data_IF_818413527872
#
_entry.id   IF_818413527872
#
_cell.length_a   1.000
_cell.length_b   1.000
_cell.length_c   1.000
_cell.angle_alpha   90.00
_cell.angle_beta   90.00
_cell.angle_gamma   90.00
#
_symmetry.space_group_name_H-M   'P 1'
#
loop_
_entity.id
_entity.type
_entity.pdbx_description
1 polymer ?
#
# COMPACT_ATOMS: atom_id res chain seq x y z
N UNK A 1 -45.73 -24.65 29.61
CA UNK A 1 -44.53 -24.03 29.19
C UNK A 1 -43.35 -23.66 29.11
N UNK A 2 -42.17 -24.74 29.28
CA UNK A 2 -40.77 -24.28 29.80
C UNK A 2 -40.56 -23.31 28.62
N UNK A 3 -39.57 -22.60 28.87
CA UNK A 3 -38.16 -22.41 28.20
C UNK A 3 -36.60 -22.29 28.70
N UNK A 4 -35.86 -23.26 27.83
CA UNK A 4 -34.81 -23.73 28.15
C UNK A 4 -33.99 -23.10 27.47
N UNK A 5 -32.90 -22.15 28.35
CA UNK A 5 -31.72 -21.73 27.36
C UNK A 5 -30.40 -22.51 27.13
N UNK A 6 -30.34 -22.68 26.10
CA UNK A 6 -29.20 -23.43 25.46
C UNK A 6 -27.67 -22.89 25.87
N UNK A 7 -27.14 -23.74 26.71
CA UNK A 7 -25.65 -23.47 27.08
C UNK A 7 -24.59 -23.29 25.66
N UNK A 8 -24.02 -22.58 25.41
CA UNK A 8 -22.85 -22.29 24.75
C UNK A 8 -21.97 -23.01 24.94
N UNK A 9 -21.15 -24.16 24.68
CA UNK A 9 -19.59 -24.02 25.34
C UNK A 9 -18.50 -23.64 24.43
N UNK A 10 -17.78 -22.80 25.14
CA UNK A 10 -16.30 -21.98 24.97
C UNK A 10 -15.86 -23.50 24.00
N UNK A 11 -15.16 -23.28 22.71
CA UNK A 11 -14.30 -24.70 22.66
C UNK A 11 -12.85 -23.51 22.54
N UNK A 12 -11.96 -23.92 23.89
CA UNK A 12 -11.01 -23.30 24.01
C UNK A 12 -9.77 -24.14 22.65
N UNK A 13 -9.29 -23.40 21.77
CA UNK A 13 -8.33 -23.98 21.06
C UNK A 13 -6.79 -23.95 22.19
N UNK A 14 -6.38 -24.49 22.56
CA UNK A 14 -4.75 -24.58 22.64
C UNK A 14 -4.34 -24.53 21.92
N UNK A 15 -3.28 -23.48 21.73
CA UNK A 15 -2.16 -23.26 20.90
C UNK A 15 -0.82 -23.84 21.18
N UNK A 16 -0.22 -25.01 20.81
CA UNK A 16 0.29 -26.08 20.52
C UNK A 16 1.57 -25.64 19.93
N UNK A 17 2.57 -25.09 20.58
CA UNK A 17 3.74 -24.55 20.21
C UNK A 17 4.31 -26.13 19.52
N UNK A 18 4.51 -26.33 18.30
CA UNK A 18 5.34 -27.66 18.44
C UNK A 18 6.38 -26.96 17.16
N UNK A 19 7.72 -26.94 18.03
CA UNK A 19 8.92 -26.36 17.19
C UNK A 19 9.47 -27.72 15.62
N UNK A 20 10.12 -26.82 15.20
CA UNK A 20 11.36 -27.12 14.61
C UNK A 20 10.89 -27.51 13.49
N UNK A 21 11.46 -26.24 12.48
CA UNK A 21 12.18 -26.10 11.17
C UNK A 21 12.58 -25.28 11.13
N UNK A 22 14.09 -25.26 10.79
CA UNK A 22 15.00 -23.72 10.24
C UNK A 22 14.71 -23.66 8.90
N UNK A 23 14.63 -22.54 8.79
CA UNK A 23 14.88 -22.63 7.20
C UNK A 23 16.40 -22.47 6.91
N UNK A 24 17.24 -23.21 6.41
CA UNK A 24 18.46 -22.84 5.65
C UNK A 24 18.68 -21.80 5.10
N UNK A 25 19.48 -20.61 5.34
CA UNK A 25 19.83 -19.78 4.79
C UNK A 25 20.73 -20.16 3.92
N UNK A 26 20.32 -19.98 2.71
CA UNK A 26 21.58 -19.96 1.50
C UNK A 26 21.96 -18.17 1.52
N UNK A 27 22.86 -18.99 0.35
CA UNK A 27 23.83 -17.53 0.49
C UNK A 27 22.84 -16.01 0.04
N UNK A 28 22.88 -15.09 0.45
CA UNK A 28 22.40 -13.52 0.01
C UNK A 28 23.54 -13.53 -1.49
N UNK A 29 22.44 -13.34 -2.42
CA UNK A 29 22.61 -12.57 -3.70
C UNK A 29 22.87 -11.13 -3.51
N UNK A 30 23.62 -11.05 -3.18
CA UNK A 30 23.93 -8.87 -3.51
C UNK A 30 22.95 -8.66 -4.49
N UNK A 31 23.20 -7.05 -4.30
CA UNK A 31 22.59 -6.55 -5.12
C UNK A 31 22.61 -6.77 -6.96
N UNK A 32 21.47 -7.36 -7.69
CA UNK A 32 22.08 -7.06 -8.97
C UNK A 32 20.57 -6.85 -9.21
N UNK A 33 20.36 -5.67 -10.31
CA UNK A 33 18.79 -5.20 -10.63
C UNK A 33 17.86 -6.52 -11.54
N UNK A 34 17.02 -6.54 -11.10
CA UNK A 34 15.94 -7.76 -11.19
C UNK A 34 15.75 -7.41 -12.88
N UNK A 35 16.43 -8.29 -13.45
CA UNK A 35 16.41 -8.01 -14.88
C UNK A 35 15.20 -9.42 -15.02
N UNK A 36 13.81 -9.08 -15.05
CA UNK A 36 12.79 -9.80 -15.26
C UNK A 36 12.74 -9.94 -16.83
N UNK A 37 13.83 -11.92 -17.01
CA UNK A 37 13.53 -12.36 -18.12
C UNK A 37 12.51 -12.25 -18.17
N UNK A 38 12.01 -11.50 -19.85
CA UNK A 38 10.86 -11.62 -20.38
C UNK A 38 10.70 -13.00 -21.19
N UNK A 39 9.60 -13.91 -20.51
CA UNK A 39 9.58 -14.79 -21.24
C UNK A 39 9.18 -14.99 -22.67
N UNK A 40 8.87 -13.60 -22.93
CA UNK A 40 8.05 -13.47 -24.45
C UNK A 40 9.47 -12.69 -25.18
N UNK A 41 10.60 -12.15 -24.48
CA UNK A 41 12.02 -12.62 -25.50
C UNK A 41 11.90 -13.74 -26.40
N UNK A 42 11.97 -14.63 -25.61
CA UNK A 42 12.01 -16.08 -26.71
C UNK A 42 11.26 -16.10 -27.94
N UNK A 43 10.40 -15.26 -28.36
CA UNK A 43 9.47 -14.61 -29.44
C UNK A 43 9.50 -13.73 -29.86
N UNK A 44 10.24 -12.52 -29.29
CA UNK A 44 10.58 -11.32 -29.76
C UNK A 44 12.26 -10.71 -29.86
N UNK A 45 13.28 -11.71 -29.90
CA UNK A 45 14.35 -11.53 -30.16
C UNK A 45 15.05 -13.15 -30.61
N UNK A 46 14.40 -13.73 -31.78
CA UNK A 46 14.92 -14.17 -32.64
C UNK A 46 14.84 -14.11 -33.75
N UNK A 47 16.12 -13.47 -34.63
CA UNK A 47 17.21 -14.41 -35.19
C UNK A 47 16.43 -13.59 -36.93
N UNK A 48 17.08 -12.57 -37.28
CA UNK A 48 17.76 -12.62 -38.59
C UNK A 48 18.90 -13.83 -39.01
N UNK A 49 18.66 -14.74 -38.06
CA UNK A 49 20.08 -15.77 -38.53
C UNK A 49 19.63 -16.65 -40.17
N UNK A 50 19.93 -16.07 -40.84
CA UNK A 50 20.02 -17.19 -41.93
C UNK A 50 20.93 -18.20 -41.51
N UNK A 51 19.93 -19.15 -41.11
CA UNK A 51 20.58 -20.57 -40.94
C UNK A 51 21.23 -21.41 -42.22
N UNK A 52 21.64 -20.66 -43.37
CA UNK A 52 22.32 -20.98 -44.62
C UNK A 52 23.78 -20.94 -44.48
N UNK A 53 24.11 -21.11 -42.90
CA UNK A 53 25.60 -20.42 -42.62
C UNK A 53 26.14 -22.06 -41.83
N UNK A 54 25.48 -22.48 -41.06
CA UNK A 54 26.26 -23.42 -39.55
C UNK A 54 25.93 -24.38 -40.46
N UNK A 55 26.18 -24.85 -41.36
CA UNK A 55 26.30 -26.85 -41.93
C UNK A 55 27.98 -26.49 -42.54
N UNK A 56 29.26 -27.12 -42.37
CA UNK A 56 30.08 -27.61 -42.91
C UNK A 56 29.39 -27.55 -44.10
N UNK A 57 29.88 -27.57 -46.14
CA UNK A 57 29.28 -27.68 -47.12
C UNK A 57 29.85 -28.96 -47.06
N UNK A 58 29.67 -30.27 -47.07
CA UNK A 58 29.46 -31.51 -47.21
C UNK A 58 29.74 -31.58 -48.90
N UNK A 59 30.78 -30.81 -49.68
CA UNK A 59 31.26 -31.95 -51.06
C UNK A 59 30.67 -33.06 -51.27
N UNK A 60 29.43 -33.53 -51.11
CA UNK A 60 28.80 -34.79 -51.86
C UNK A 60 28.35 -34.50 -53.33
N UNK A 61 28.90 -34.97 -54.34
CA UNK A 61 28.61 -35.38 -55.62
C UNK A 61 27.56 -34.35 -56.14
N UNK A 62 27.66 -33.46 -57.32
CA UNK A 62 27.18 -33.04 -58.06
C UNK A 62 25.52 -33.93 -58.85
N UNK A 63 25.01 -35.14 -57.82
CA UNK A 63 23.85 -35.61 -58.14
C UNK A 63 22.68 -35.22 -57.16
N UNK A 64 22.96 -34.52 -56.19
CA UNK A 64 21.88 -34.40 -55.17
C UNK A 64 21.53 -32.20 -55.61
N UNK A 65 21.69 -31.59 -56.84
CA UNK A 65 21.89 -30.69 -56.75
C UNK A 65 20.53 -30.62 -57.97
N UNK A 66 20.49 -31.53 -58.80
CA UNK A 66 19.10 -32.00 -59.72
C UNK A 66 18.06 -32.39 -59.17
N UNK A 67 18.07 -32.98 -57.36
CA UNK A 67 16.71 -33.14 -56.80
C UNK A 67 15.93 -31.72 -56.50
N UNK A 68 14.74 -31.91 -56.94
CA UNK A 68 13.58 -31.64 -56.69
C UNK A 68 13.50 -31.54 -54.86
N UNK A 69 14.08 -30.37 -54.33
CA UNK A 69 13.79 -30.21 -53.00
C UNK A 69 12.21 -29.60 -52.29
N UNK A 70 11.61 -29.92 -51.66
CA UNK A 70 10.33 -29.82 -51.12
C UNK A 70 10.27 -28.45 -50.48
N UNK A 71 9.56 -26.90 -51.30
CA UNK A 71 9.87 -25.82 -50.68
C UNK A 71 9.05 -25.58 -49.25
N UNK A 72 9.71 -25.53 -47.99
CA UNK A 72 8.74 -25.31 -47.18
C UNK A 72 7.34 -23.76 -47.41
N UNK A 73 6.30 -24.57 -46.98
CA UNK A 73 5.18 -23.53 -47.09
C UNK A 73 5.22 -22.99 -46.11
N UNK A 74 5.22 -21.42 -46.40
CA UNK A 74 5.54 -20.67 -45.17
C UNK A 74 4.13 -20.89 -44.47
N UNK A 75 3.97 -20.76 -42.87
CA UNK A 75 2.74 -20.74 -41.91
C UNK A 75 1.71 -19.45 -42.56
N UNK A 76 0.88 -20.00 -42.55
CA UNK A 76 -0.39 -18.87 -43.03
C UNK A 76 -0.63 -17.74 -41.74
N UNK A 77 -0.44 -18.61 -40.74
CA UNK A 77 -0.17 -17.47 -39.07
C UNK A 77 0.51 -17.06 -39.04
N UNK A 78 1.64 -17.07 -39.73
CA UNK A 78 2.52 -16.27 -39.10
C UNK A 78 3.09 -15.66 -40.43
N UNK A 79 2.74 -15.81 -41.33
CA UNK A 79 3.08 -15.09 -43.10
C UNK A 79 1.85 -13.89 -43.15
N UNK A 80 0.98 -14.01 -42.18
CA UNK A 80 -0.31 -12.93 -41.99
C UNK A 80 0.14 -11.81 -41.12
N UNK A 81 0.44 -10.48 -41.36
CA UNK A 81 1.00 -9.83 -40.53
C UNK A 81 0.36 -9.13 -39.13
N UNK A 82 -1.66 -8.86 -40.20
CA UNK A 82 -2.15 -8.65 -39.20
C UNK A 82 -2.77 -9.53 -38.58
N UNK A 83 -2.52 -11.22 -38.38
CA UNK A 83 -2.98 -11.76 -37.18
C UNK A 83 -1.97 -11.89 -36.23
N UNK A 84 -0.65 -11.69 -36.44
CA UNK A 84 0.49 -11.49 -35.52
C UNK A 84 0.24 -10.48 -34.79
N UNK A 85 -0.12 -8.86 -35.19
CA UNK A 85 -0.70 -7.87 -34.85
C UNK A 85 -1.71 -8.14 -33.85
N UNK A 86 -2.77 -8.80 -34.35
CA UNK A 86 -4.43 -8.88 -33.53
C UNK A 86 -3.46 -9.56 -32.08
N UNK A 87 -2.88 -10.82 -32.65
CA UNK A 87 -1.85 -11.83 -31.01
C UNK A 87 -1.25 -10.88 -30.00
N UNK A 88 -0.53 -9.73 -30.59
CA UNK A 88 0.46 -9.16 -29.72
C UNK A 88 -0.64 -7.94 -29.14
N UNK A 89 -1.41 -7.41 -29.55
CA UNK A 89 -2.59 -6.25 -29.63
C UNK A 89 -3.66 -6.99 -27.65
N UNK A 90 -3.99 -8.21 -28.38
CA UNK A 90 -4.89 -9.35 -27.51
C UNK A 90 -4.12 -9.02 -25.97
N UNK A 91 -2.61 -9.71 -25.85
CA UNK A 91 -1.65 -10.16 -25.45
C UNK A 91 -1.10 -9.04 -24.17
N UNK A 92 -1.25 -7.54 -25.01
CA UNK A 92 -0.99 -6.29 -24.79
C UNK A 92 -2.24 -5.90 -23.73
N UNK A 93 -3.22 -6.31 -24.41
CA UNK A 93 -4.82 -5.56 -23.15
C UNK A 93 -4.49 -6.46 -22.32
N UNK A 94 -4.50 -7.93 -22.14
CA UNK A 94 -5.02 -8.45 -21.34
C UNK A 94 -3.57 -7.85 -20.08
N UNK A 95 -2.25 -7.86 -20.55
CA UNK A 95 -1.40 -7.66 -19.14
C UNK A 95 -1.43 -6.14 -19.32
N UNK A 96 -1.94 -5.05 -20.03
CA UNK A 96 -2.19 -3.70 -19.46
C UNK A 96 -3.54 -3.74 -18.16
N UNK A 97 -4.06 -4.66 -18.00
CA UNK A 97 -5.52 -5.10 -17.37
C UNK A 97 -6.70 -3.88 -17.59
N UNK A 98 -6.76 -3.68 -18.97
CA UNK A 98 -8.07 -2.60 -19.50
C UNK A 98 -9.43 -3.66 -19.56
N UNK A 99 -9.34 -4.96 -19.08
CA UNK A 99 -10.48 -5.18 -18.89
C UNK A 99 -10.73 -5.32 -17.43
N UNK A 100 -11.49 -4.14 -17.04
CA UNK A 100 -12.04 -3.33 -15.77
C UNK A 100 -12.79 -4.14 -14.53
N UNK A 101 -12.54 -5.56 -14.29
CA UNK A 101 -12.78 -6.43 -13.81
C UNK A 101 -12.14 -7.52 -13.38
N UNK A 102 -11.45 -7.21 -11.74
CA UNK A 102 -10.25 -8.25 -11.65
C UNK A 102 -11.46 -9.03 -11.12
N UNK A 103 -10.65 -10.56 -11.06
CA UNK A 103 -11.47 -11.54 -10.63
C UNK A 103 -11.64 -11.29 -8.75
N UNK A 104 -12.59 -11.72 -8.77
CA UNK A 104 -13.25 -11.53 -7.55
C UNK A 104 -12.25 -11.96 -6.77
N UNK A 105 -12.04 -13.27 -6.45
CA UNK A 105 -10.46 -13.94 -5.63
C UNK A 105 -9.53 -12.67 -5.59
N UNK A 106 -9.19 -12.18 -6.82
CA UNK A 106 -8.08 -10.73 -6.62
C UNK A 106 -8.31 -9.76 -5.84
N UNK A 107 -9.80 -9.11 -5.77
CA UNK A 107 -10.28 -8.22 -5.62
C UNK A 107 -10.26 -9.19 -3.57
N UNK A 108 -10.29 -9.76 -3.08
CA UNK A 108 -10.28 -10.48 -2.30
C UNK A 108 -9.58 -10.19 -1.34
N UNK A 109 -8.32 -10.84 -2.38
CA UNK A 109 -6.56 -10.71 -1.64
C UNK A 109 -6.20 -9.24 -2.08
N UNK A 110 -6.43 -8.46 -2.45
CA UNK A 110 -5.86 -7.39 -2.26
C UNK A 110 -6.60 -6.57 -0.80
N UNK A 111 -8.12 -6.47 -0.57
CA UNK A 111 -8.96 -5.96 -0.02
C UNK A 111 -7.80 -7.23 1.45
N UNK A 112 -7.84 -8.02 1.32
CA UNK A 112 -7.35 -8.35 3.07
C UNK A 112 -5.77 -8.12 3.15
N UNK A 113 -4.84 -7.93 2.19
CA UNK A 113 -3.89 -7.14 2.45
C UNK A 113 -3.74 -6.19 2.80
N UNK A 114 -4.90 -5.32 2.20
CA UNK A 114 -4.75 -4.09 2.77
C UNK A 114 -5.30 -3.84 4.35
N UNK A 115 -6.11 -4.73 4.54
CA UNK A 115 -6.95 -4.98 6.28
C UNK A 115 -5.21 -5.34 6.82
N UNK A 116 -4.39 -5.99 6.44
CA UNK A 116 -3.96 -6.74 7.23
C UNK A 116 -2.65 -5.36 7.65
N UNK A 117 -2.19 -5.08 6.46
CA UNK A 117 -1.23 -3.99 6.52
C UNK A 117 -1.73 -2.36 7.21
N UNK A 118 -2.68 -2.27 7.24
CA UNK A 118 -3.84 -1.77 8.25
C UNK A 118 -3.72 -1.88 9.72
N UNK A 119 -3.88 -2.81 9.79
CA UNK A 119 -3.47 -4.10 11.26
C UNK A 119 -2.11 -3.72 11.92
N UNK A 120 -1.05 -4.15 10.89
CA UNK A 120 0.32 -4.34 11.50
C UNK A 120 0.62 -2.75 11.91
N UNK A 121 0.32 -1.61 11.05
CA UNK A 121 0.67 0.00 11.21
C UNK A 121 0.01 0.23 12.51
N UNK A 122 -1.30 0.52 12.55
CA UNK A 122 -2.03 0.13 14.00
C UNK A 122 -1.34 -0.69 15.46
N UNK A 123 -0.87 -1.94 15.05
CA UNK A 123 0.12 -2.42 15.75
C UNK A 123 1.43 -1.85 16.15
N UNK A 124 2.15 -1.34 15.13
CA UNK A 124 2.94 -0.39 14.72
C UNK A 124 2.68 0.63 15.72
N UNK A 125 2.06 0.98 15.66
CA UNK A 125 1.30 2.84 16.20
C UNK A 125 0.54 2.56 17.57
N UNK A 126 0.63 1.56 18.51
CA UNK A 126 0.64 0.94 19.45
C UNK A 126 1.37 0.52 20.25
N UNK A 127 2.69 -0.02 19.63
CA UNK A 127 3.85 0.27 19.93
C UNK A 127 4.99 1.21 19.75
N UNK A 128 4.53 2.46 19.00
CA UNK A 128 4.69 3.46 19.55
C UNK A 128 5.17 4.07 21.20
N UNK A 129 6.45 4.58 21.23
CA UNK A 129 6.68 4.66 22.73
C UNK A 129 5.81 5.44 23.85
N UNK A 130 5.06 4.73 24.90
CA UNK A 130 4.22 5.67 25.79
C UNK A 130 4.39 6.91 25.18
N UNK A 131 5.42 7.25 25.46
CA UNK A 131 5.51 8.56 25.59
C UNK A 131 5.13 9.87 24.04
N UNK A 132 5.18 9.18 22.45
CA UNK A 132 4.58 9.42 21.91
C UNK A 132 3.10 9.23 21.89
N UNK A 133 2.83 8.42 22.42
CA UNK A 133 0.97 8.30 22.46
C UNK A 133 0.51 9.39 23.59
N UNK A 134 1.83 9.83 24.75
CA UNK A 134 0.81 11.10 25.75
C UNK A 134 1.35 11.99 24.98
N UNK A 135 2.23 12.18 24.07
CA UNK A 135 2.07 13.40 23.68
C UNK A 135 1.28 14.04 22.25
N UNK A 136 1.04 12.59 21.87
CA UNK A 136 -0.50 13.22 20.85
C UNK A 136 -1.66 13.32 21.49
N UNK A 137 -2.19 12.80 22.85
CA UNK A 137 -3.06 13.11 23.61
C UNK A 137 -2.89 14.39 24.17
N UNK A 138 -2.12 14.83 24.41
CA UNK A 138 -1.64 16.29 24.85
C UNK A 138 -1.89 17.03 23.63
N UNK A 139 -1.14 16.99 22.53
CA UNK A 139 -1.41 17.79 20.96
C UNK A 139 -3.00 17.69 21.11
N UNK A 140 -3.57 16.55 20.83
CA UNK A 140 -5.45 16.42 21.02
C UNK A 140 -5.85 17.63 21.77
N UNK A 141 -5.66 17.32 22.93
CA UNK A 141 -6.37 18.10 24.13
C UNK A 141 -6.34 19.96 24.00
N UNK A 142 -4.97 19.63 23.49
CA UNK A 142 -4.20 21.50 23.02
C UNK A 142 -5.28 21.86 22.32
N UNK A 143 -5.47 21.46 21.27
CA UNK A 143 -5.70 21.62 19.54
C UNK A 143 -7.69 21.57 20.11
N UNK A 144 -8.04 20.95 20.54
CA UNK A 144 -9.56 21.39 21.20
C UNK A 144 -10.07 22.47 22.05
N UNK A 145 -9.04 22.72 22.93
CA UNK A 145 -8.53 24.10 23.59
C UNK A 145 -8.89 25.30 23.14
N UNK A 146 -7.62 25.08 21.98
CA UNK A 146 -7.33 26.24 21.31
C UNK A 146 -8.45 26.88 20.07
N UNK A 147 -9.38 25.52 19.62
CA UNK A 147 -10.28 25.60 18.83
C UNK A 147 -11.31 25.98 19.61
N UNK A 148 -11.55 25.94 20.65
CA UNK A 148 -12.87 26.67 21.94
C UNK A 148 -12.32 28.01 22.20
N UNK A 149 -11.36 28.43 22.65
CA UNK A 149 -10.86 29.83 23.28
C UNK A 149 -11.17 30.18 21.86
N UNK A 150 -11.07 29.77 20.46
CA UNK A 150 -11.13 31.00 19.17
C UNK A 150 -12.17 31.20 18.81
N UNK A 151 -13.48 29.99 19.16
CA UNK A 151 -14.89 30.02 19.11
C UNK A 151 -15.40 31.22 20.18
N UNK A 152 -14.93 31.45 21.26
CA UNK A 152 -15.53 31.43 22.31
C UNK A 152 -14.99 33.30 22.05
N UNK A 153 -13.40 33.59 21.54
CA UNK A 153 -13.11 34.93 21.40
C UNK A 153 -14.14 35.67 20.27
N UNK A 154 -14.24 35.01 19.10
CA UNK A 154 -15.05 35.78 17.79
C UNK A 154 -17.10 35.48 18.30
N UNK A 155 -17.08 34.78 19.35
CA UNK A 155 -18.44 35.18 19.77
C UNK A 155 -18.07 36.73 20.97
N UNK A 156 -17.17 36.67 21.51
CA UNK A 156 -17.09 37.73 22.25
C UNK A 156 -16.73 38.71 21.30
N UNK A 157 -16.11 39.05 19.98
CA UNK A 157 -16.02 39.85 19.38
C UNK A 157 -17.21 40.25 18.40
N UNK A 158 -18.09 39.42 18.02
CA UNK A 158 -19.41 39.73 17.34
C UNK A 158 -20.36 39.96 18.48
N UNK A 159 -20.36 39.98 19.60
CA UNK A 159 -21.39 40.58 20.79
C UNK A 159 -20.78 42.09 20.74
N UNK A 160 -22.14 42.71 20.77
CA UNK A 160 -22.44 44.46 20.54
C UNK A 160 -20.98 45.20 21.93
N UNK A 161 -20.69 45.86 21.32
CA UNK A 161 -19.67 47.01 22.08
C UNK A 161 -19.84 47.34 23.53
N UNK A 162 -20.86 47.40 24.07
CA UNK A 162 -21.34 47.43 25.73
C UNK A 162 -20.95 46.48 26.49
N UNK A 163 -21.57 45.39 25.71
CA UNK A 163 -21.30 44.09 26.75
C UNK A 163 -19.83 44.07 26.46
N UNK A 164 -18.52 43.91 25.35
CA UNK A 164 -17.62 43.92 25.81
C UNK A 164 -16.65 45.10 26.91
N UNK A 165 -17.30 46.12 26.71
CA UNK A 165 -16.40 46.92 27.97
C UNK A 165 -17.03 46.89 29.28
N UNK A 166 -17.97 46.05 29.24
CA UNK A 166 -18.55 45.65 30.57
C UNK A 166 -17.70 44.23 30.92
N UNK A 167 -17.74 43.33 30.42
CA UNK A 167 -16.63 42.77 30.21
C UNK A 167 -15.36 42.76 30.86
N UNK A 168 -15.01 43.49 30.09
CA UNK A 168 -13.28 44.19 29.63
C UNK A 168 -13.05 44.65 31.40
N UNK A 169 -13.96 45.65 31.90
CA UNK A 169 -14.25 46.24 33.19
C UNK A 169 -14.14 45.36 34.78
N UNK A 170 -14.80 44.52 34.44
CA UNK A 170 -15.00 43.37 35.39
C UNK A 170 -14.01 42.63 35.41
N UNK A 171 -13.05 42.47 34.09
CA UNK A 171 -11.81 41.49 34.13
C UNK A 171 -10.74 42.13 34.65
N UNK A 172 -11.13 43.98 34.54
CA UNK A 172 -9.72 44.56 35.26
C UNK A 172 -9.87 44.72 36.59
N UNK A 173 -10.74 44.73 37.02
CA UNK A 173 -11.87 45.15 38.57
C UNK A 173 -11.05 43.35 39.25
N UNK A 174 -10.83 42.63 38.97
CA UNK A 174 -10.74 41.34 39.11
C UNK A 174 -9.24 40.90 39.52
N UNK A 175 -8.55 41.51 38.70
CA UNK A 175 -6.98 41.09 38.54
C UNK A 175 -6.96 42.29 39.20
N UNK A 176 -7.13 43.63 39.78
CA UNK A 176 -6.89 44.59 40.50
C UNK A 176 -6.90 44.15 42.24
N UNK A 177 -7.64 43.11 42.56
CA UNK A 177 -7.92 42.50 43.56
C UNK A 177 -6.79 41.63 43.92
N UNK A 178 -6.62 40.41 43.01
CA UNK A 178 -6.20 39.85 42.97
C UNK A 178 -4.51 40.39 42.87
N UNK A 179 -4.20 41.18 42.67
CA UNK A 179 -2.71 42.34 43.11
C UNK A 179 -2.85 43.10 44.10
N UNK A 180 -3.75 43.56 45.13
CA UNK A 180 -3.63 43.55 46.24
C UNK A 180 -3.37 42.75 47.23
N UNK A 181 -4.24 41.67 47.09
CA UNK A 181 -3.88 40.43 47.64
C UNK A 181 -2.50 39.92 47.78
N UNK A 182 -1.80 39.60 46.39
CA UNK A 182 -0.49 39.08 46.77
C UNK A 182 0.47 39.90 47.05
N UNK A 183 0.21 41.04 46.73
CA UNK A 183 1.20 42.45 47.68
C UNK A 183 0.75 42.54 49.26
N UNK A 184 -0.37 42.67 49.85
CA UNK A 184 -0.64 41.79 50.92
C UNK A 184 0.14 40.42 51.53
N UNK A 185 0.07 40.02 50.76
CA UNK A 185 0.94 38.39 51.26
C UNK A 185 2.23 38.70 50.89
N UNK A 186 3.03 39.65 50.32
CA UNK A 186 5.01 39.41 50.44
C UNK A 186 4.99 40.41 51.43
N UNK A 187 4.13 41.82 51.81
CA UNK A 187 4.28 42.64 53.05
C UNK A 187 4.42 41.94 54.26
N UNK A 188 3.75 40.57 54.31
CA UNK A 188 3.49 39.97 55.76
C UNK A 188 4.43 39.18 55.87
N UNK A 189 5.84 38.95 54.96
CA UNK A 189 7.03 37.82 55.53
C UNK A 189 8.43 38.80 55.20
#
# INVERSE_FOLDING_TARGET
>A
MGVTHGKKADHNHQNLNSGCAQPLMGPDPVSDFGFVMDSDQRWGAEEDFDHRHLLPKQTHSGYYDELIRPKKIPNPIKASKSHRELHRELNITQKRGVMEEKPELQKVLEQRNRIQALKQQKKQDVEKSPLKQELFKRQTRLEKLEREAEKQSEMSQAAPEFIRVKENLKSTAVISTVEKEHQLNISLH
#
